data_IF_425776951045
#
_entry.id   IF_425776951045
#
_cell.length_a   1.000
_cell.length_b   1.000
_cell.length_c   1.000
_cell.angle_alpha   90.00
_cell.angle_beta   90.00
_cell.angle_gamma   90.00
#
_symmetry.space_group_name_H-M   'P 1'
#
loop_
_entity.id
_entity.type
_entity.pdbx_description
1 polymer ?
#
# COMPACT_ATOMS: atom_id res chain seq x y z
N UNK A 1 -15.61 -11.84 -4.67
CA UNK A 1 -15.96 -12.83 -5.42
C UNK A 1 -14.67 -13.50 -5.92
N UNK A 2 -15.15 -14.25 -6.80
CA UNK A 2 -14.14 -15.15 -7.27
C UNK A 2 -13.95 -16.93 -7.52
N UNK A 3 -14.69 -17.12 -6.42
CA UNK A 3 -15.20 -18.83 -6.26
C UNK A 3 -14.94 -19.65 -7.17
N UNK A 4 -15.52 -19.12 -8.41
CA UNK A 4 -16.20 -19.87 -9.15
C UNK A 4 -15.32 -19.23 -10.53
N UNK A 5 -14.45 -17.98 -10.27
CA UNK A 5 -14.32 -16.91 -11.32
C UNK A 5 -13.75 -17.52 -12.70
N UNK A 6 -13.95 -17.05 -13.42
CA UNK A 6 -13.29 -16.66 -14.72
C UNK A 6 -12.87 -15.57 -15.86
N UNK A 7 -11.41 -15.84 -15.75
CA UNK A 7 -10.48 -14.33 -15.97
C UNK A 7 -10.30 -14.62 -17.97
N UNK A 8 -10.62 -13.82 -19.09
CA UNK A 8 -10.56 -14.40 -19.72
C UNK A 8 -8.79 -13.16 -20.01
N UNK A 9 -7.93 -13.61 -20.56
CA UNK A 9 -6.57 -13.40 -20.79
C UNK A 9 -6.63 -12.17 -21.47
N UNK A 10 -7.54 -11.72 -22.66
CA UNK A 10 -7.79 -10.72 -23.22
C UNK A 10 -7.96 -9.67 -22.57
N UNK A 11 -8.84 -9.26 -21.30
CA UNK A 11 -9.16 -8.62 -20.17
C UNK A 11 -8.02 -8.20 -19.28
N UNK A 12 -6.92 -8.97 -18.86
CA UNK A 12 -6.04 -9.01 -18.09
C UNK A 12 -5.41 -7.57 -18.42
N UNK A 13 -4.85 -6.76 -17.53
CA UNK A 13 -4.10 -5.48 -18.16
C UNK A 13 -3.04 -5.00 -16.97
N UNK A 14 -2.95 -5.61 -16.34
CA UNK A 14 -1.71 -5.66 -15.12
C UNK A 14 -1.73 -7.18 -14.29
N UNK A 15 -0.26 -7.64 -13.80
CA UNK A 15 -0.47 -8.52 -13.22
C UNK A 15 1.01 -8.59 -12.24
N UNK A 16 0.81 -7.84 -10.74
CA UNK A 16 1.63 -7.66 -10.09
C UNK A 16 2.33 -9.42 -8.90
N UNK A 17 3.46 -9.21 -8.77
CA UNK A 17 4.15 -10.03 -7.48
C UNK A 17 3.13 -9.37 -6.08
N UNK A 18 3.11 -10.21 -5.52
CA UNK A 18 2.88 -9.81 -4.18
C UNK A 18 3.00 -10.43 -2.74
N UNK A 19 2.77 -9.65 -1.91
CA UNK A 19 2.97 -11.05 -0.56
C UNK A 19 2.08 -11.11 0.28
N UNK A 20 1.67 -12.06 0.78
CA UNK A 20 0.64 -12.25 1.69
C UNK A 20 1.56 -13.10 2.99
N UNK A 21 1.24 -12.33 4.07
CA UNK A 21 1.75 -12.69 5.85
C UNK A 21 3.28 -12.65 5.53
N UNK A 22 3.53 -11.29 5.08
CA UNK A 22 4.89 -11.19 4.69
C UNK A 22 5.86 -12.04 4.07
N UNK A 23 5.28 -13.12 3.36
CA UNK A 23 5.64 -14.26 2.55
C UNK A 23 5.54 -13.39 1.03
N UNK A 24 6.87 -13.59 -0.29
CA UNK A 24 6.71 -13.28 -1.48
C UNK A 24 6.25 -14.77 -2.58
N UNK A 25 4.40 -14.98 -1.95
CA UNK A 25 4.34 -16.11 -2.77
C UNK A 25 2.66 -15.95 -2.79
N UNK A 26 2.45 -14.40 -3.44
CA UNK A 26 1.42 -13.87 -4.04
C UNK A 26 1.48 -13.15 -5.02
N UNK A 27 -0.02 -12.91 -6.09
CA UNK A 27 -0.18 -12.79 -7.00
C UNK A 27 -1.30 -11.94 -7.35
N UNK A 28 -1.45 -10.69 -7.73
CA UNK A 28 -2.95 -10.07 -8.01
C UNK A 28 -2.90 -9.72 -9.33
N UNK A 29 -4.41 -10.09 -10.03
CA UNK A 29 -4.24 -9.96 -11.28
C UNK A 29 -5.06 -8.54 -11.48
N UNK A 30 -5.37 -7.57 -12.54
CA UNK A 30 -6.08 -6.57 -13.02
C UNK A 30 -6.65 -6.45 -13.97
N UNK A 31 -7.84 -6.36 -13.96
CA UNK A 31 -8.97 -6.76 -15.39
C UNK A 31 -9.35 -5.11 -16.30
N UNK A 32 -9.54 -5.06 -17.53
CA UNK A 32 -9.98 -3.84 -17.68
C UNK A 32 -11.01 -3.54 -17.33
N UNK A 33 -11.91 -3.95 -16.73
CA UNK A 33 -13.37 -3.34 -15.74
C UNK A 33 -12.65 -2.90 -14.57
N UNK A 34 -11.47 -2.45 -14.50
CA UNK A 34 -10.91 -2.12 -13.21
C UNK A 34 -10.82 -3.20 -11.90
N UNK A 35 -11.32 -3.95 -12.14
CA UNK A 35 -11.92 -5.12 -10.75
C UNK A 35 -10.28 -5.93 -10.87
N UNK A 36 -9.73 -6.75 -9.86
CA UNK A 36 -8.88 -7.46 -9.65
C UNK A 36 -8.98 -8.69 -8.51
N UNK A 37 -8.23 -9.59 -8.97
CA UNK A 37 -8.45 -10.88 -7.82
C UNK A 37 -6.98 -11.17 -7.18
N UNK A 38 -6.37 -11.42 -6.28
CA UNK A 38 -5.49 -11.79 -5.58
C UNK A 38 -5.36 -13.53 -5.03
N UNK A 39 -4.55 -13.99 -5.31
CA UNK A 39 -4.11 -15.70 -5.16
C UNK A 39 -2.68 -15.53 -4.18
N UNK A 40 -2.93 -16.50 -3.46
CA UNK A 40 -1.63 -16.95 -2.79
C UNK A 40 -1.10 -18.37 -3.45
N UNK A 41 0.42 -18.87 -2.88
CA UNK A 41 0.56 -20.23 -3.68
C UNK A 41 1.56 -20.41 -2.84
N UNK A 42 2.17 -22.11 -2.96
CA UNK A 42 3.23 -22.67 -2.15
C UNK A 42 4.31 -21.51 -1.71
N UNK A 43 5.06 -21.47 -3.04
CA UNK A 43 6.21 -20.76 -2.56
C UNK A 43 6.29 -19.76 -3.99
N UNK A 44 7.50 -18.98 -4.02
CA UNK A 44 7.95 -17.94 -5.24
C UNK A 44 7.77 -18.78 -6.71
N UNK A 45 8.43 -20.14 -6.62
CA UNK A 45 8.85 -20.90 -7.63
C UNK A 45 7.42 -21.03 -9.02
N UNK A 46 6.40 -21.27 -8.10
CA UNK A 46 5.01 -21.49 -8.48
C UNK A 46 4.39 -20.19 -8.82
N UNK A 47 4.58 -18.90 -8.14
CA UNK A 47 4.18 -17.62 -8.54
C UNK A 47 4.55 -17.14 -9.81
N UNK A 48 6.50 -17.60 -10.26
CA UNK A 48 6.93 -17.26 -11.17
C UNK A 48 6.80 -18.50 -12.37
N UNK A 49 6.42 -19.74 -12.43
CA UNK A 49 5.27 -20.24 -13.32
C UNK A 49 4.69 -19.71 -13.92
N UNK A 50 3.33 -19.52 -12.82
CA UNK A 50 2.03 -18.67 -13.20
C UNK A 50 2.31 -17.49 -13.78
N UNK A 51 3.13 -16.66 -13.71
CA UNK A 51 3.38 -14.95 -14.16
C UNK A 51 3.73 -15.60 -15.83
N UNK A 52 4.67 -16.38 -16.14
CA UNK A 52 5.06 -17.01 -16.86
C UNK A 52 3.81 -17.69 -18.24
N UNK A 53 3.06 -17.97 -17.75
CA UNK A 53 1.60 -18.58 -18.49
C UNK A 53 0.31 -17.91 -18.45
N UNK A 54 1.01 -16.65 -18.04
CA UNK A 54 0.05 -15.38 -18.12
C UNK A 54 0.63 -14.57 -19.51
N UNK A 55 -0.50 -13.62 -19.83
CA UNK A 55 0.16 -12.80 -20.77
C UNK A 55 0.78 -11.72 -20.30
N UNK A 56 1.87 -11.01 -21.60
CA UNK A 56 2.66 -10.35 -21.15
C UNK A 56 2.78 -8.69 -21.34
N UNK A 57 1.64 -8.26 -19.95
CA UNK A 57 0.97 -7.10 -19.66
C UNK A 57 2.19 -6.42 -18.74
N UNK A 58 3.24 -7.40 -18.11
CA UNK A 58 3.74 -6.10 -16.92
C UNK A 58 2.99 -5.61 -16.02
N UNK A 59 3.46 -4.76 -14.99
CA UNK A 59 2.55 -3.82 -14.18
C UNK A 59 1.67 -3.23 -14.88
N UNK A 60 1.11 -3.17 -16.37
CA UNK A 60 0.34 -2.00 -16.78
C UNK A 60 1.05 -1.24 -17.35
N UNK A 61 0.36 -0.24 -18.08
CA UNK A 61 1.08 0.74 -18.90
C UNK A 61 0.93 2.51 -18.37
N UNK A 62 0.19 2.32 -17.51
CA UNK A 62 0.58 3.82 -16.55
C UNK A 62 1.61 4.10 -15.68
N UNK A 63 2.81 3.16 -15.27
CA UNK A 63 3.54 3.64 -14.59
C UNK A 63 4.98 3.67 -15.00
N UNK A 64 4.84 3.69 -16.81
CA UNK A 64 5.94 4.12 -17.54
C UNK A 64 7.32 2.96 -17.48
N UNK A 65 6.54 1.71 -17.11
CA UNK A 65 7.66 1.08 -16.87
C UNK A 65 6.67 -0.22 -18.32
N UNK A 66 8.00 -1.48 -18.67
CA UNK A 66 7.87 -1.93 -19.91
C UNK A 66 6.86 -2.88 -19.83
N UNK A 67 5.84 -3.44 -20.68
CA UNK A 67 5.08 -5.02 -20.28
C UNK A 67 5.87 -6.09 -20.99
N UNK A 68 5.93 -6.41 -19.17
CA UNK A 68 7.01 -7.54 -19.49
C UNK A 68 6.99 -8.71 -17.98
N UNK A 69 6.81 -9.76 -18.31
CA UNK A 69 6.80 -10.34 -17.75
C UNK A 69 7.55 -10.48 -16.17
N UNK A 70 8.99 -9.89 -16.85
CA UNK A 70 9.95 -9.44 -15.67
C UNK A 70 9.54 -8.54 -14.55
N UNK A 71 8.94 -7.53 -15.41
CA UNK A 71 8.29 -6.55 -14.52
C UNK A 71 7.06 -7.19 -13.61
N UNK A 72 6.37 -8.19 -13.96
CA UNK A 72 5.56 -8.35 -13.20
C UNK A 72 6.25 -8.75 -11.34
N UNK A 73 7.30 -9.33 -12.20
CA UNK A 73 8.31 -10.36 -10.85
C UNK A 73 9.31 -9.39 -9.88
N UNK A 74 9.29 -8.33 -10.67
CA UNK A 74 10.08 -6.83 -9.98
C UNK A 74 9.92 -6.80 -8.17
N UNK A 75 10.75 -6.48 -7.50
CA UNK A 75 11.16 -6.23 -6.51
C UNK A 75 10.38 -4.56 -6.40
N UNK A 76 9.42 -4.22 -5.41
CA UNK A 76 8.80 -3.02 -5.12
C UNK A 76 10.19 -2.13 -5.17
N UNK A 77 11.23 -1.73 -4.65
CA UNK A 77 12.63 -1.00 -5.07
C UNK A 77 12.76 -0.78 -6.51
N UNK A 78 13.00 -2.13 -7.44
CA UNK A 78 13.00 -2.16 -8.76
C UNK A 78 11.91 -0.95 -9.39
N UNK A 79 10.42 -1.34 -8.89
CA UNK A 79 9.26 -0.76 -9.90
C UNK A 79 9.37 0.67 -9.59
N UNK A 80 9.77 0.94 -8.02
CA UNK A 80 10.04 2.85 -7.44
C UNK A 80 11.06 3.08 -8.72
N UNK A 81 12.30 2.37 -8.85
CA UNK A 81 13.77 2.95 -9.31
C UNK A 81 13.09 3.08 -10.80
N UNK A 82 12.48 1.65 -11.68
CA UNK A 82 12.05 1.84 -12.93
C UNK A 82 11.49 2.75 -13.71
N UNK A 83 10.22 3.30 -12.69
CA UNK A 83 9.06 3.98 -13.10
C UNK A 83 9.23 5.46 -13.16
N UNK A 84 8.33 6.05 -14.40
CA UNK A 84 8.37 7.47 -14.42
C UNK A 84 7.58 8.37 -13.23
N UNK A 85 6.80 7.45 -12.92
CA UNK A 85 5.91 8.05 -11.63
C UNK A 85 5.98 9.13 -11.02
N UNK A 86 7.40 9.34 -10.42
CA UNK A 86 8.53 9.93 -9.39
C UNK A 86 8.39 11.58 -10.12
N UNK A 87 8.54 11.80 -11.40
CA UNK A 87 9.26 12.60 -12.21
C UNK A 87 7.63 13.23 -12.43
N UNK A 88 6.65 12.62 -13.03
CA UNK A 88 5.70 13.40 -13.16
C UNK A 88 4.82 13.73 -12.28
N UNK A 89 4.92 12.95 -10.78
CA UNK A 89 3.95 13.69 -9.88
C UNK A 89 4.98 15.20 -9.62
N UNK A 90 6.61 15.31 -9.48
CA UNK A 90 7.52 16.64 -9.20
C UNK A 90 6.80 17.47 -10.08
N UNK A 91 6.27 16.98 -11.86
CA UNK A 91 5.98 18.02 -12.73
C UNK A 91 4.96 18.23 -13.12
N UNK A 92 3.93 17.98 -11.76
CA UNK A 92 2.95 18.15 -11.58
C UNK A 92 1.77 17.30 -12.86
N UNK A 93 1.99 16.23 -13.47
CA UNK A 93 1.47 15.83 -14.44
C UNK A 93 0.46 14.19 -13.57
N UNK A 94 0.52 14.24 -12.51
CA UNK A 94 -0.01 13.45 -11.61
C UNK A 94 -0.49 14.24 -10.17
N UNK A 95 -1.33 14.06 -9.46
CA UNK A 95 -1.85 14.76 -7.89
C UNK A 95 -1.20 14.28 -6.99
N UNK A 96 -1.11 14.35 -6.02
CA UNK A 96 -0.56 14.13 -4.45
C UNK A 96 -1.29 12.51 -4.25
N UNK A 97 -2.68 12.37 -4.69
CA UNK A 97 -3.55 11.11 -4.26
C UNK A 97 -2.76 10.35 -5.05
N UNK A 98 -2.78 10.12 -6.27
CA UNK A 98 -2.70 9.62 -7.53
C UNK A 98 -1.23 8.56 -7.56
N UNK A 99 -0.06 9.80 -6.99
CA UNK A 99 1.40 9.20 -6.43
C UNK A 99 1.38 8.71 -5.31
N UNK A 100 0.39 8.57 -4.20
CA UNK A 100 0.35 8.07 -2.83
C UNK A 100 -0.30 6.67 -3.44
N UNK A 101 -1.15 6.24 -4.19
CA UNK A 101 -1.71 4.90 -4.72
C UNK A 101 -0.80 4.75 -5.29
N UNK A 102 -0.06 4.78 -6.17
CA UNK A 102 0.95 4.44 -6.88
C UNK A 102 2.13 3.86 -6.11
N UNK A 103 2.01 4.37 -5.13
CA UNK A 103 3.42 4.13 -3.89
C UNK A 103 2.74 3.10 -3.44
N UNK A 104 1.46 2.88 -2.45
CA UNK A 104 1.02 2.23 -2.18
C UNK A 104 0.85 0.80 -3.03
N UNK A 105 0.61 0.73 -3.76
CA UNK A 105 0.39 -0.30 -4.99
C UNK A 105 1.61 -1.31 -5.03
N UNK A 106 2.67 -0.24 -5.89
CA UNK A 106 4.07 -0.78 -6.06
C UNK A 106 4.63 -1.34 -4.55
N UNK A 107 4.29 -0.85 -3.25
CA UNK A 107 4.77 -1.52 -2.13
C UNK A 107 4.10 -2.59 -2.05
N UNK A 108 3.14 -3.59 -2.84
CA UNK A 108 2.32 -4.39 -2.65
C UNK A 108 0.83 -3.88 -1.76
N UNK A 109 0.40 -3.33 -1.11
CA UNK A 109 -0.51 -2.92 -1.11
C UNK A 109 -2.10 -3.06 -1.82
N UNK A 110 -3.22 -3.28 -1.58
CA UNK A 110 -4.13 -4.22 -1.94
C UNK A 110 -5.40 -3.62 -1.31
N UNK A 111 -6.43 -3.50 -1.59
CA UNK A 111 -8.03 -3.81 -1.80
C UNK A 111 -8.16 -5.02 -1.01
N UNK A 112 -7.68 -6.02 -1.99
CA UNK A 112 -8.21 -7.46 -2.02
C UNK A 112 -7.91 -8.33 -0.31
N UNK A 113 -6.78 -7.48 0.32
CA UNK A 113 -6.35 -8.47 1.56
C UNK A 113 -6.15 -6.92 2.47
N UNK A 114 -7.40 -7.08 3.63
CA UNK A 114 -7.08 -5.59 4.49
C UNK A 114 -6.08 -5.60 5.29
N UNK A 115 -5.49 -6.97 5.68
CA UNK A 115 -3.87 -6.31 6.28
C UNK A 115 -3.23 -5.75 5.39
N UNK A 116 -3.16 -5.27 4.37
CA UNK A 116 -2.26 -4.80 3.49
C UNK A 116 -2.92 -4.02 2.94
N UNK A 117 -4.10 -2.95 3.50
CA UNK A 117 -4.54 -2.17 3.09
C UNK A 117 -3.93 -0.42 2.79
N UNK A 118 -4.28 -0.37 1.93
CA UNK A 118 -3.39 1.84 1.14
C UNK A 118 -3.83 1.96 2.59
N UNK A 119 -2.48 2.82 2.82
CA UNK A 119 -1.80 4.01 3.74
C UNK A 119 -2.10 4.90 3.37
N UNK A 120 -2.56 6.20 3.57
CA UNK A 120 -2.63 7.93 3.65
C UNK A 120 -2.53 8.43 4.67
N UNK A 121 -1.64 9.35 4.70
CA UNK A 121 -1.11 10.19 6.03
C UNK A 121 -2.56 11.19 6.29
N UNK A 122 -2.43 10.95 7.79
CA UNK A 122 -3.69 12.31 8.22
C UNK A 122 -3.03 13.28 7.79
N UNK A 123 -3.46 14.78 7.45
CA UNK A 123 -2.59 15.70 6.34
C UNK A 123 -3.23 17.10 7.67
N UNK A 124 -4.63 16.91 8.13
CA UNK A 124 -5.54 18.10 8.92
C UNK A 124 -5.09 17.83 10.41
N UNK A 125 -5.33 19.17 11.10
CA UNK A 125 -5.00 18.91 12.85
C UNK A 125 -6.39 19.39 13.47
N UNK A 126 -6.71 20.24 12.48
CA UNK A 126 -7.65 20.83 13.19
C UNK A 126 -9.09 20.43 12.35
N UNK A 127 -9.68 20.22 13.65
CA UNK A 127 -11.57 19.17 13.41
C UNK A 127 -13.04 20.05 14.08
N UNK A 128 -11.76 21.05 14.49
CA UNK A 128 -12.74 21.91 15.82
C UNK A 128 -13.32 23.21 15.20
N UNK A 129 -12.58 24.12 14.15
CA UNK A 129 -12.84 25.19 13.68
C UNK A 129 -14.11 25.21 12.99
N UNK A 130 -15.35 26.33 12.92
CA UNK A 130 -16.24 26.26 12.02
C UNK A 130 -15.94 26.51 10.62
N UNK A 131 -14.79 27.18 11.05
CA UNK A 131 -14.10 27.77 9.45
C UNK A 131 -12.66 26.71 9.22
N UNK A 132 -12.44 26.44 8.05
CA UNK A 132 -10.58 26.11 8.07
C UNK A 132 -9.71 26.72 6.81
N UNK A 133 -9.16 27.30 7.29
CA UNK A 133 -8.37 28.28 6.69
C UNK A 133 -6.91 27.48 6.41
N UNK A 134 -6.71 26.76 5.04
CA UNK A 134 -5.65 26.35 4.34
C UNK A 134 -4.07 26.90 4.22
N UNK A 135 -4.29 28.17 4.22
CA UNK A 135 -3.26 29.14 3.94
C UNK A 135 -2.56 29.23 5.51
N UNK A 136 -3.21 28.75 6.83
CA UNK A 136 -2.61 28.76 7.96
C UNK A 136 -1.78 27.84 8.48
N UNK A 137 -0.47 27.70 8.95
CA UNK A 137 0.49 25.96 8.63
C UNK A 137 -0.21 25.27 10.11
N UNK A 138 -0.57 26.01 10.72
CA UNK A 138 -0.66 25.08 12.32
C UNK A 138 -2.24 23.85 11.58
N UNK A 139 -3.23 24.46 10.60
CA UNK A 139 -3.95 23.64 10.53
C UNK A 139 -3.42 22.39 9.68
N UNK A 140 -2.07 21.82 9.14
CA UNK A 140 -1.49 20.72 9.17
C UNK A 140 -1.07 20.01 9.47
N UNK A 141 -0.55 18.73 9.87
CA UNK A 141 0.14 17.79 9.90
C UNK A 141 1.37 18.22 9.93
N UNK A 142 2.45 17.91 10.57
CA UNK A 142 4.02 17.98 10.22
C UNK A 142 4.14 16.46 9.72
N UNK A 143 4.39 16.56 8.55
CA UNK A 143 4.39 15.22 7.54
C UNK A 143 5.80 14.24 7.78
N UNK A 144 6.54 14.96 8.59
CA UNK A 144 7.50 14.84 8.55
C UNK A 144 8.22 13.26 9.61
N UNK A 145 7.32 13.61 10.31
CA UNK A 145 6.84 12.46 11.48
C UNK A 145 5.86 11.60 11.79
N UNK A 146 6.43 10.72 12.40
CA UNK A 146 5.12 9.65 12.67
C UNK A 146 4.18 9.99 13.63
N UNK A 147 3.00 9.57 13.38
CA UNK A 147 1.71 9.64 14.44
C UNK A 147 1.82 10.09 16.01
N UNK A 148 2.52 9.00 16.27
CA UNK A 148 3.37 8.82 17.83
C UNK A 148 3.93 9.68 18.42
N UNK A 149 4.62 10.36 17.67
CA UNK A 149 5.86 11.87 17.55
C UNK A 149 5.16 12.81 17.67
N UNK A 150 3.98 13.05 17.36
CA UNK A 150 3.38 14.42 17.18
C UNK A 150 3.02 14.77 18.36
N UNK A 151 2.57 14.30 19.60
CA UNK A 151 2.26 14.65 20.80
C UNK A 151 3.35 14.86 21.77
N UNK A 152 4.30 15.40 22.07
CA UNK A 152 5.41 15.45 22.56
C UNK A 152 5.51 14.68 24.00
N UNK A 153 4.22 14.70 24.82
CA UNK A 153 4.59 13.58 26.37
C UNK A 153 4.75 12.49 25.48
N UNK A 154 4.20 12.05 24.45
CA UNK A 154 3.84 10.85 24.28
C UNK A 154 5.59 10.79 23.51
N UNK A 155 5.56 10.81 22.77
CA UNK A 155 7.06 10.84 22.60
C UNK A 155 7.97 10.72 23.03
N UNK A 156 8.45 11.23 24.09
CA UNK A 156 9.17 10.98 25.38
C UNK A 156 8.84 9.55 25.93
N UNK A 157 7.83 9.38 26.24
CA UNK A 157 6.83 7.85 26.54
C UNK A 157 7.93 7.13 25.52
N UNK A 158 7.35 7.07 24.65
CA UNK A 158 7.84 6.08 23.34
C UNK A 158 9.52 6.24 23.46
N UNK A 159 10.12 7.24 23.08
CA UNK A 159 11.58 7.09 23.66
C UNK A 159 12.23 6.27 24.93
N UNK A 160 11.81 7.03 25.88
CA UNK A 160 11.73 6.25 27.11
C UNK A 160 11.77 4.53 27.58
N UNK A 161 10.40 3.94 26.43
CA UNK A 161 10.19 2.68 26.43
C UNK A 161 11.50 1.91 25.54
N UNK A 162 11.71 2.64 24.27
CA UNK A 162 12.66 2.11 23.26
C UNK A 162 13.86 1.88 23.69
N UNK A 163 14.52 2.97 24.48
CA UNK A 163 15.62 3.30 25.32
C UNK A 163 16.05 1.83 26.69
N UNK A 164 14.85 1.89 27.59
CA UNK A 164 14.84 0.89 28.43
C UNK A 164 14.38 -0.70 28.46
N UNK A 165 14.55 -0.69 27.03
CA UNK A 165 14.20 -2.16 26.45
C UNK A 165 15.36 -3.32 27.23
N UNK A 166 14.72 -4.02 28.22
CA UNK A 166 15.29 -5.29 28.87
C UNK A 166 14.86 -6.67 28.05
N UNK A 167 13.73 -6.50 26.90
CA UNK A 167 13.42 -8.11 26.68
C UNK A 167 14.26 -8.54 25.71
N UNK A 168 15.35 -9.75 26.07
CA UNK A 168 16.20 -10.22 24.92
C UNK A 168 15.49 -11.18 23.43
N UNK A 169 14.45 -11.55 24.51
CA UNK A 169 13.32 -12.15 22.97
C UNK A 169 13.04 -11.47 21.88
N UNK A 170 12.53 -9.78 21.77
CA UNK A 170 12.57 -8.73 20.95
C UNK A 170 12.73 -7.93 20.84
N UNK A 171 13.51 -7.52 19.64
CA UNK A 171 14.18 -6.24 19.62
C UNK A 171 13.14 -5.35 19.64
N UNK A 172 14.22 -3.50 20.28
CA UNK A 172 13.58 -2.55 20.66
C UNK A 172 12.13 -2.24 19.68
N UNK A 173 11.13 -1.49 20.42
CA UNK A 173 10.24 -0.94 19.33
C UNK A 173 9.54 0.52 20.26
N UNK A 174 9.26 1.38 19.43
CA UNK A 174 8.54 2.27 19.78
C UNK A 174 7.07 2.12 19.68
N UNK A 175 6.53 1.48 18.96
CA UNK A 175 5.11 1.26 19.13
C UNK A 175 4.73 -0.42 18.65
N UNK A 176 3.67 -0.81 19.68
CA UNK A 176 3.04 -2.14 19.65
C UNK A 176 2.12 -2.22 18.29
N UNK A 177 1.31 -1.17 18.52
CA UNK A 177 0.53 -0.91 17.42
C UNK A 177 1.03 -0.05 16.02
N UNK A 178 0.32 -0.97 15.25
CA UNK A 178 0.61 -0.85 13.65
C UNK A 178 -0.76 0.36 13.35
N UNK A 179 0.15 1.34 11.94
CA UNK A 179 -0.78 2.58 11.49
C UNK A 179 -1.86 1.72 10.48
N UNK A 180 -1.54 0.43 10.11
CA UNK A 180 -2.60 -0.71 9.12
C UNK A 180 -3.01 -1.62 9.38
N UNK A 181 -4.32 -2.04 10.17
CA UNK A 181 -4.88 -2.98 10.47
C UNK A 181 -6.28 -3.71 9.47
N UNK A 182 -6.04 -4.55 9.76
CA UNK A 182 -7.76 -4.78 8.91
C UNK A 182 -8.82 -4.52 9.97
N UNK A 183 -8.52 -4.83 11.10
CA UNK A 183 -9.40 -3.82 11.85
C UNK A 183 -9.82 -2.68 11.96
N UNK A 184 -8.75 -1.97 11.97
CA UNK A 184 -8.87 -0.03 11.16
C UNK A 184 -9.42 0.24 10.53
N UNK A 185 -9.16 -0.72 9.02
CA UNK A 185 -10.33 -0.81 8.03
C UNK A 185 -11.72 -0.94 8.01
N UNK A 186 -12.09 -1.95 8.88
CA UNK A 186 -13.15 -2.50 8.89
C UNK A 186 -13.93 -1.36 9.83
N UNK A 187 -13.34 -0.95 10.57
CA UNK A 187 -14.08 0.28 11.49
C UNK A 187 -13.94 1.37 10.81
N UNK A 188 -13.47 2.16 9.52
CA UNK A 188 -13.59 3.00 9.12
C UNK A 188 -14.59 2.92 8.21
N UNK A 189 -14.95 1.73 7.61
CA UNK A 189 -15.85 1.24 6.08
C UNK A 189 -17.16 0.96 7.26
N UNK A 190 -17.67 0.91 8.45
CA UNK A 190 -18.61 -0.07 9.41
C UNK A 190 -19.84 0.56 8.51
N UNK A 191 -19.99 1.46 7.87
CA UNK A 191 -21.40 1.94 7.44
C UNK A 191 -21.55 1.94 6.06
N UNK A 192 -20.43 0.87 5.65
CA UNK A 192 -20.22 0.39 3.73
C UNK A 192 -20.60 -1.08 3.22
N UNK A 193 -21.91 -1.43 3.37
CA UNK A 193 -21.73 -2.56 2.88
C UNK A 193 -20.24 -3.55 2.04
N UNK A 194 -19.52 -4.41 2.29
CA UNK A 194 -19.65 -5.61 2.87
C UNK A 194 -19.05 -5.38 4.17
N UNK A 195 -18.65 -3.99 4.82
CA UNK A 195 -17.55 -3.99 5.92
C UNK A 195 -18.23 -4.15 7.17
N UNK A 196 -19.29 -4.03 7.29
CA UNK A 196 -20.38 -4.14 8.18
C UNK A 196 -20.59 -5.72 9.23
#
# INVERSE_FOLDING_TARGET
EGLHGKWMFSEIRAVFSRRYLLQNTALEVFMANRTSVMFNFPDQATVKKVVYSLPRVGVGTSYGLPQARRISLATPRQLYKSSNMTQRWQRREISNFEYLMFLNTIAGRTYNDLNQYPVFPWVLTNYESEELDLTLPGNFRDLSKPIGALNPKRAVFYAERYETWEDDQSPPYHYNTHYSTATSTLSWLVRIEPFT
#
